data_IF_215303819240
#
_entry.id   IF_215303819240
#
_cell.length_a   1.000
_cell.length_b   1.000
_cell.length_c   1.000
_cell.angle_alpha   90.00
_cell.angle_beta   90.00
_cell.angle_gamma   90.00
#
_symmetry.space_group_name_H-M   'P 1'
#
loop_
_entity.id
_entity.type
_entity.pdbx_description
1 polymer ?
#
# COMPACT_ATOMS: atom_id res chain seq x y z
N UNK A 1 -13.08 -15.52 24.42
CA UNK A 1 -13.61 -14.51 24.40
C UNK A 1 -15.17 -14.07 23.93
N UNK A 2 -15.22 -14.85 22.46
CA UNK A 2 -16.50 -14.74 21.36
C UNK A 2 -17.30 -16.17 22.30
N UNK A 3 -16.27 -17.20 22.52
CA UNK A 3 -16.98 -18.23 23.40
C UNK A 3 -18.17 -17.76 24.87
N UNK A 4 -17.34 -16.62 25.46
CA UNK A 4 -18.35 -16.00 26.41
C UNK A 4 -19.16 -15.33 25.67
N UNK A 5 -19.55 -14.78 24.47
CA UNK A 5 -21.17 -14.24 23.90
C UNK A 5 -21.66 -15.64 24.01
N UNK A 6 -21.43 -16.79 23.59
CA UNK A 6 -22.02 -17.96 23.21
C UNK A 6 -22.58 -18.43 24.31
N UNK A 7 -22.51 -18.11 25.62
CA UNK A 7 -22.91 -18.77 26.82
C UNK A 7 -24.48 -17.69 27.21
N UNK A 8 -25.10 -18.65 28.26
CA UNK A 8 -26.07 -17.39 28.49
C UNK A 8 -25.68 -16.73 30.34
N UNK A 9 -26.65 -16.05 30.36
CA UNK A 9 -25.73 -14.91 31.71
C UNK A 9 -25.88 -13.33 31.08
N UNK A 10 -25.21 -12.76 32.53
CA UNK A 10 -24.73 -11.39 32.79
C UNK A 10 -23.40 -10.85 31.85
N UNK A 11 -22.93 -9.67 31.48
CA UNK A 11 -21.95 -8.66 31.37
C UNK A 11 -22.21 -7.39 31.93
N UNK A 12 -21.13 -7.00 32.73
CA UNK A 12 -21.37 -5.97 33.33
C UNK A 12 -20.88 -4.67 32.14
N UNK A 13 -21.50 -3.95 31.78
CA UNK A 13 -21.20 -2.83 30.75
C UNK A 13 -20.53 -1.41 31.75
N UNK A 14 -19.38 -0.97 31.74
CA UNK A 14 -19.16 0.12 32.36
C UNK A 14 -18.00 1.41 31.65
N UNK A 15 -17.97 2.15 31.30
CA UNK A 15 -17.10 2.99 30.80
C UNK A 15 -16.69 2.46 29.48
N UNK A 16 -17.74 1.57 28.51
CA UNK A 16 -17.28 0.67 27.06
C UNK A 16 -16.11 -0.17 27.46
N UNK A 17 -16.12 -0.61 28.44
CA UNK A 17 -15.19 -1.94 28.87
C UNK A 17 -16.72 -2.97 29.30
N UNK A 18 -16.25 -4.21 28.51
CA UNK A 18 -17.29 -5.31 28.88
C UNK A 18 -16.60 -6.20 29.78
N UNK A 19 -17.13 -6.32 31.65
CA UNK A 19 -16.64 -7.34 32.45
C UNK A 19 -17.10 -8.63 32.34
N UNK A 20 -16.37 -10.00 32.07
CA UNK A 20 -17.22 -10.83 32.60
C UNK A 20 -17.58 -11.53 33.80
N UNK A 21 -18.38 -12.34 34.22
CA UNK A 21 -18.72 -12.97 35.24
C UNK A 21 -17.66 -13.63 35.69
N UNK A 22 -16.73 -13.30 37.07
CA UNK A 22 -15.91 -14.03 37.44
C UNK A 22 -16.22 -15.23 37.92
N UNK A 23 -16.00 -16.25 37.84
CA UNK A 23 -15.89 -18.02 37.82
C UNK A 23 -15.39 -17.89 39.30
N UNK A 24 -16.19 -18.46 40.22
CA UNK A 24 -15.68 -18.40 41.46
C UNK A 24 -15.29 -19.63 42.29
N UNK A 25 -13.72 -20.16 41.33
CA UNK A 25 -13.19 -20.96 42.06
C UNK A 25 -12.52 -20.92 43.55
N UNK A 26 -12.69 -21.68 44.75
CA UNK A 26 -11.47 -21.49 45.60
C UNK A 26 -10.32 -20.63 45.81
N UNK A 27 -9.70 -21.26 45.04
CA UNK A 27 -8.32 -20.51 44.83
C UNK A 27 -8.69 -18.86 43.99
N UNK A 28 -9.30 -18.83 42.90
CA UNK A 28 -9.57 -17.01 42.89
C UNK A 28 -10.58 -16.44 44.14
N UNK A 29 -11.25 -17.21 44.84
CA UNK A 29 -11.28 -15.96 45.92
C UNK A 29 -10.54 -15.88 46.71
N UNK A 30 -9.44 -16.58 46.93
CA UNK A 30 -8.66 -16.92 48.03
C UNK A 30 -7.71 -14.77 47.11
N UNK A 31 -7.32 -15.34 45.95
CA UNK A 31 -6.57 -14.31 45.43
C UNK A 31 -7.38 -12.86 45.23
N UNK A 32 -8.97 -12.47 44.77
CA UNK A 32 -9.80 -11.23 45.27
C UNK A 32 -9.88 -10.85 46.69
N UNK A 33 -9.60 -12.11 47.42
CA UNK A 33 -9.72 -11.55 49.24
C UNK A 33 -8.75 -10.64 49.61
N UNK A 34 -7.45 -10.69 48.59
CA UNK A 34 -6.06 -9.98 48.80
C UNK A 34 -6.20 -8.30 47.94
N UNK A 35 -7.00 -8.56 47.10
CA UNK A 35 -6.83 -7.46 46.84
C UNK A 35 -7.49 -5.98 47.10
N UNK A 36 -7.21 -5.02 46.95
CA UNK A 36 -7.28 -3.28 47.45
C UNK A 36 -9.52 -3.97 47.38
N UNK A 37 -10.10 -3.39 48.40
CA UNK A 37 -11.56 -3.36 48.27
C UNK A 37 -12.20 -2.88 46.45
N UNK A 38 -12.36 -3.70 45.86
CA UNK A 38 -13.19 -3.22 44.27
C UNK A 38 -14.14 -2.01 44.61
N UNK A 39 -13.98 -1.46 43.38
CA UNK A 39 -14.97 -0.05 43.31
C UNK A 39 -16.11 -1.10 43.28
N UNK A 40 -16.79 -0.29 44.45
CA UNK A 40 -18.54 -1.01 44.42
C UNK A 40 -19.32 0.11 43.51
N UNK A 41 -20.01 -0.74 42.30
CA UNK A 41 -20.67 0.76 41.55
C UNK A 41 -22.18 0.27 42.05
N UNK A 42 -22.43 0.91 43.44
CA UNK A 42 -23.78 1.30 43.56
C UNK A 42 -24.84 1.33 42.26
N UNK A 43 -25.73 -0.07 42.44
CA UNK A 43 -26.83 0.19 41.37
C UNK A 43 -27.55 1.03 40.95
N UNK A 44 -27.87 2.54 41.70
CA UNK A 44 -28.73 3.49 41.70
C UNK A 44 -28.14 4.68 41.64
N UNK A 45 -27.08 5.11 41.06
CA UNK A 45 -26.05 6.32 41.41
C UNK A 45 -26.30 7.14 39.74
N UNK A 46 -27.42 7.55 39.39
CA UNK A 46 -27.57 8.57 38.59
C UNK A 46 -27.01 9.77 38.19
N UNK A 47 -25.91 9.49 38.52
CA UNK A 47 -24.66 10.63 39.12
C UNK A 47 -23.37 10.70 38.17
N UNK A 48 -23.38 11.96 37.17
CA UNK A 48 -21.87 12.51 37.14
C UNK A 48 -20.37 11.17 37.03
N UNK A 49 -19.81 11.84 35.98
CA UNK A 49 -18.53 11.09 35.34
C UNK A 49 -17.31 11.49 36.21
N UNK A 50 -16.98 10.97 37.50
CA UNK A 50 -15.67 11.31 37.78
C UNK A 50 -14.57 10.21 36.88
N UNK A 51 -13.04 10.65 36.81
CA UNK A 51 -12.01 10.24 35.70
C UNK A 51 -11.36 9.47 36.43
N UNK A 52 -11.62 8.57 37.44
CA UNK A 52 -10.51 7.56 37.94
C UNK A 52 -10.27 6.49 36.84
N UNK A 53 -8.67 5.57 36.85
CA UNK A 53 -9.01 4.43 36.67
C UNK A 53 -9.91 3.30 36.00
N UNK A 54 -10.39 2.65 35.24
CA UNK A 54 -11.27 1.24 35.19
C UNK A 54 -10.87 0.48 36.28
N UNK A 55 -11.25 0.08 37.30
CA UNK A 55 -10.65 -1.23 37.81
C UNK A 55 -10.73 -2.23 37.13
N UNK A 56 -9.96 -3.03 37.42
CA UNK A 56 -9.71 -4.38 36.43
C UNK A 56 -10.77 -5.58 37.56
N UNK A 57 -11.67 -5.22 38.35
CA UNK A 57 -12.29 -6.15 38.96
C UNK A 57 -13.35 -4.45 39.35
N UNK A 58 -14.87 -5.31 39.27
CA UNK A 58 -16.03 -4.85 39.61
C UNK A 58 -16.86 -5.53 40.43
N UNK A 59 -17.54 -5.13 41.13
CA UNK A 59 -18.62 -5.57 42.20
C UNK A 59 -19.95 -5.21 41.56
N UNK A 60 -20.56 -5.52 40.91
CA UNK A 60 -21.89 -5.13 40.99
C UNK A 60 -23.20 -6.56 41.98
N UNK A 61 -23.89 -6.01 42.87
CA UNK A 61 -24.59 -6.96 43.66
C UNK A 61 -23.73 -7.54 44.30
N UNK A 62 -24.01 -8.91 44.38
CA UNK A 62 -23.14 -10.05 44.99
C UNK A 62 -21.84 -10.95 44.35
N UNK A 63 -22.11 -10.31 43.28
CA UNK A 63 -21.23 -10.88 41.87
C UNK A 63 -19.38 -10.15 41.55
N UNK A 64 -18.87 -10.40 41.42
CA UNK A 64 -17.76 -9.93 40.84
C UNK A 64 -17.51 -9.88 39.47
N UNK A 65 -16.96 -9.00 38.63
CA UNK A 65 -16.57 -9.02 37.14
C UNK A 65 -15.51 -8.46 37.07
N UNK A 66 -14.70 -9.48 36.23
CA UNK A 66 -13.40 -8.86 35.48
C UNK A 66 -13.20 -8.36 33.86
N UNK A 67 -12.39 -6.95 34.15
CA UNK A 67 -12.49 -6.35 32.99
C UNK A 67 -11.85 -7.05 31.93
N UNK A 68 -12.44 -7.11 30.75
CA UNK A 68 -11.72 -8.07 29.42
C UNK A 68 -12.10 -7.54 28.35
N UNK A 69 -12.87 -6.39 27.79
CA UNK A 69 -12.29 -5.86 26.48
C UNK A 69 -13.18 -4.97 26.39
N UNK A 70 -12.90 -3.54 25.63
CA UNK A 70 -12.99 -3.22 25.48
C UNK A 70 -14.52 -3.15 24.06
N UNK A 71 -15.46 -2.63 24.05
CA UNK A 71 -16.93 -3.12 23.41
C UNK A 71 -16.39 -2.34 22.19
N UNK A 72 -15.92 -1.16 22.00
CA UNK A 72 -15.79 -0.80 20.71
C UNK A 72 -14.51 -1.76 19.93
N UNK A 73 -13.67 -1.95 20.56
CA UNK A 73 -12.44 -3.07 20.31
C UNK A 73 -12.78 -4.31 19.00
N UNK A 74 -14.10 -4.59 20.03
CA UNK A 74 -14.58 -5.97 19.34
C UNK A 74 -15.12 -5.92 17.87
N UNK A 75 -15.37 -4.67 17.58
CA UNK A 75 -16.04 -4.26 16.03
C UNK A 75 -14.72 -3.35 15.36
N UNK A 76 -14.17 -3.07 16.46
CA UNK A 76 -12.88 -2.34 15.01
C UNK A 76 -11.77 -3.08 14.57
N UNK A 77 -11.31 -4.13 15.40
CA UNK A 77 -10.20 -5.41 15.30
C UNK A 77 -11.42 -6.96 14.56
N UNK A 78 -12.30 -6.47 14.05
CA UNK A 78 -13.04 -7.77 14.13
C UNK A 78 -12.53 -8.40 12.69
N UNK A 79 -12.36 -7.24 11.46
CA UNK A 79 -11.99 -8.27 10.23
C UNK A 79 -10.36 -8.60 10.47
N UNK A 80 -9.52 -7.82 11.64
CA UNK A 80 -8.26 -8.80 11.52
C UNK A 80 -8.07 -10.30 12.23
N UNK A 81 -9.23 -9.92 13.25
CA UNK A 81 -9.22 -11.61 13.95
C UNK A 81 -10.11 -12.29 12.78
N UNK A 82 -11.03 -11.74 12.37
CA UNK A 82 -11.96 -12.51 11.72
C UNK A 82 -11.96 -12.86 10.12
N UNK A 83 -10.56 -12.25 9.47
CA UNK A 83 -10.90 -12.12 7.50
C UNK A 83 -11.46 -13.35 6.98
N UNK A 84 -11.58 -14.28 7.10
CA UNK A 84 -12.61 -14.97 6.60
C UNK A 84 -14.20 -14.59 6.63
N UNK A 85 -14.77 -14.65 7.82
CA UNK A 85 -15.94 -14.17 8.30
C UNK A 85 -16.36 -13.16 8.10
N UNK A 86 -15.60 -12.12 8.06
CA UNK A 86 -15.75 -10.47 7.98
C UNK A 86 -16.04 -10.52 5.99
N UNK A 87 -15.11 -11.00 4.90
CA UNK A 87 -15.22 -11.27 4.13
C UNK A 87 -16.75 -11.98 3.85
N UNK A 88 -16.74 -13.25 4.28
CA UNK A 88 -18.93 -13.48 4.28
C UNK A 88 -19.58 -12.90 4.58
N UNK A 89 -19.55 -12.33 5.36
CA UNK A 89 -20.59 -10.88 5.99
C UNK A 89 -20.60 -10.15 5.37
N UNK A 90 -19.28 -9.14 4.82
CA UNK A 90 -19.54 -8.01 3.65
C UNK A 90 -20.39 -8.50 2.33
N UNK A 91 -19.69 -10.19 1.87
CA UNK A 91 -20.28 -10.43 0.50
C UNK A 91 -22.12 -10.67 1.29
N UNK A 92 -22.66 -11.00 2.10
CA UNK A 92 -24.04 -11.55 2.03
C UNK A 92 -24.48 -10.32 2.57
N UNK A 93 -24.08 -8.92 2.85
CA UNK A 93 -24.02 -7.57 3.04
C UNK A 93 -24.73 -6.39 1.40
N UNK A 94 -23.57 -7.17 0.70
CA UNK A 94 -23.49 -6.43 -0.61
C UNK A 94 -24.32 -7.43 -1.36
N UNK A 95 -25.14 -8.71 -1.00
CA UNK A 95 -25.97 -9.04 -1.69
C UNK A 95 -27.67 -8.55 -1.13
N UNK A 96 -27.73 -8.88 -0.60
CA UNK A 96 -28.70 -7.78 0.84
C UNK A 96 -28.90 -6.63 0.07
N UNK A 97 -27.97 -5.59 -0.02
CA UNK A 97 -28.44 -4.35 -0.66
C UNK A 97 -28.17 -3.89 -2.42
N UNK A 98 -27.92 -5.39 -3.21
CA UNK A 98 -28.14 -5.05 -4.33
C UNK A 98 -26.88 -4.45 -5.03
N UNK A 99 -25.78 -5.07 -3.93
CA UNK A 99 -24.24 -3.92 -4.65
C UNK A 99 -23.36 -4.67 -5.65
N UNK A 100 -23.50 -5.84 -6.01
CA UNK A 100 -22.93 -7.12 -6.59
C UNK A 100 -23.31 -6.98 -8.02
N UNK A 101 -22.31 -6.84 -8.57
CA UNK A 101 -21.39 -6.87 -10.03
C UNK A 101 -21.42 -5.02 -10.99
N UNK A 102 -22.73 -4.79 -11.13
CA UNK A 102 -22.63 -3.58 -12.03
C UNK A 102 -21.48 -2.34 -11.12
N UNK A 103 -21.45 -2.58 -9.97
CA UNK A 103 -20.43 -1.59 -8.77
C UNK A 103 -19.05 -2.16 -8.74
N UNK A 104 -19.01 -3.12 -9.18
CA UNK A 104 -17.60 -3.90 -9.15
C UNK A 104 -16.58 -3.68 -10.21
N UNK A 105 -17.21 -2.67 -11.23
CA UNK A 105 -16.15 -2.01 -12.49
C UNK A 105 -14.78 -1.59 -11.73
N UNK A 106 -14.48 -1.60 -12.81
CA UNK A 106 -12.78 -1.19 -13.16
C UNK A 106 -12.20 0.17 -12.04
N UNK A 107 -11.55 -0.82 -10.71
CA UNK A 107 -11.42 0.35 -9.95
C UNK A 107 -10.11 0.99 -10.24
N UNK A 108 -9.85 2.29 -10.33
CA UNK A 108 -8.95 2.79 -10.95
C UNK A 108 -7.77 2.80 -9.39
N UNK A 109 -6.76 2.43 -9.05
CA UNK A 109 -6.06 2.01 -8.31
C UNK A 109 -5.12 3.45 -8.39
N UNK A 110 -5.37 3.94 -7.47
CA UNK A 110 -4.64 5.49 -7.05
C UNK A 110 -3.00 5.63 -7.08
N UNK A 111 -2.26 4.06 -6.61
CA UNK A 111 -0.99 4.28 -7.06
C UNK A 111 -0.72 3.80 -8.26
N UNK A 112 -1.75 3.38 -9.25
CA UNK A 112 -1.51 3.36 -10.68
C UNK A 112 -1.47 4.72 -11.42
N UNK A 113 -2.39 5.54 -10.49
CA UNK A 113 -2.97 6.84 -10.98
C UNK A 113 -1.71 7.66 -10.71
N UNK A 114 -1.07 7.38 -9.56
CA UNK A 114 0.19 8.24 -9.47
C UNK A 114 1.82 8.07 -9.99
N UNK A 115 1.93 6.41 -10.79
CA UNK A 115 2.83 6.00 -11.56
C UNK A 115 2.41 6.60 -12.81
N UNK A 116 1.39 6.66 -13.05
CA UNK A 116 0.73 7.44 -14.79
C UNK A 116 1.41 8.86 -14.86
N UNK A 117 0.52 9.72 -13.98
CA UNK A 117 0.44 10.73 -13.83
C UNK A 117 1.43 11.47 -13.46
N UNK A 118 2.40 11.17 -12.12
CA UNK A 118 3.17 12.26 -11.08
C UNK A 118 4.76 11.63 -11.19
N UNK A 119 4.84 10.06 -11.90
CA UNK A 119 6.17 9.55 -11.82
C UNK A 119 6.48 9.13 -13.64
N UNK A 120 5.68 8.91 -14.08
CA UNK A 120 6.23 8.58 -15.78
C UNK A 120 6.55 9.85 -16.60
N UNK A 121 6.18 10.70 -16.37
CA UNK A 121 6.22 11.80 -16.76
C UNK A 121 7.84 12.77 -16.68
N UNK A 122 7.90 12.02 -15.39
CA UNK A 122 9.51 12.46 -15.09
C UNK A 122 10.67 11.65 -15.40
N UNK A 123 10.27 10.20 -15.77
CA UNK A 123 11.19 9.66 -16.81
C UNK A 123 10.95 9.33 -18.84
N UNK A 124 9.88 9.68 -18.91
CA UNK A 124 9.73 9.61 -20.25
C UNK A 124 9.42 11.13 -20.92
N UNK A 125 9.63 11.54 -22.21
CA UNK A 125 10.02 12.74 -22.97
C UNK A 125 8.88 12.08 -24.54
N UNK A 126 8.32 12.97 -24.73
CA UNK A 126 7.61 13.82 -26.13
C UNK A 126 8.36 13.32 -27.27
N UNK A 127 9.39 12.69 -28.17
CA UNK A 127 10.14 12.71 -29.33
C UNK A 127 9.34 13.43 -30.46
N UNK A 128 9.72 15.03 -30.89
CA UNK A 128 9.71 15.95 -31.49
C UNK A 128 10.61 16.79 -31.28
N UNK A 129 10.27 18.20 -32.67
CA UNK A 129 11.24 19.15 -32.29
C UNK A 129 11.88 19.80 -31.50
N UNK A 130 11.04 19.38 -30.42
CA UNK A 130 11.29 20.13 -29.53
C UNK A 130 10.97 19.10 -27.79
N UNK A 131 11.84 18.43 -27.27
CA UNK A 131 11.59 17.30 -26.47
C UNK A 131 11.41 17.69 -25.06
N UNK A 132 9.87 17.97 -24.96
CA UNK A 132 9.33 18.38 -23.43
C UNK A 132 8.32 17.06 -22.41
N UNK A 133 8.75 17.83 -21.40
CA UNK A 133 7.59 16.89 -20.18
C UNK A 133 6.73 16.84 -20.90
N UNK A 134 5.61 15.98 -20.45
CA UNK A 134 4.44 15.90 -20.00
C UNK A 134 4.02 16.26 -18.79
N UNK A 135 2.92 17.07 -18.96
CA UNK A 135 2.57 18.14 -18.11
C UNK A 135 0.91 17.26 -18.24
N UNK A 136 0.30 17.18 -18.70
CA UNK A 136 -1.31 17.37 -18.27
C UNK A 136 -1.98 15.73 -18.74
N UNK A 137 -2.65 15.21 -17.77
CA UNK A 137 -3.13 14.14 -17.77
C UNK A 137 -3.74 13.44 -19.34
N UNK A 138 -4.35 14.59 -20.14
CA UNK A 138 -4.72 13.94 -21.36
C UNK A 138 -3.56 13.83 -22.40
N UNK A 139 -2.63 14.43 -22.31
CA UNK A 139 -1.02 14.22 -22.87
C UNK A 139 -0.56 12.84 -22.65
N UNK A 140 -0.65 12.76 -21.22
CA UNK A 140 0.00 11.48 -20.97
C UNK A 140 -0.68 10.32 -21.37
N UNK A 141 -2.13 10.08 -21.11
CA UNK A 141 -3.06 9.27 -21.83
C UNK A 141 -3.15 8.81 -23.14
N UNK A 142 -2.66 10.05 -24.31
CA UNK A 142 -2.75 10.50 -25.60
C UNK A 142 -1.28 9.62 -26.03
N UNK A 143 -0.34 9.60 -25.23
CA UNK A 143 1.04 9.51 -25.58
C UNK A 143 1.15 8.15 -25.31
N UNK A 144 0.63 7.17 -24.08
CA UNK A 144 0.44 5.86 -23.84
C UNK A 144 -0.66 5.75 -25.51
N UNK A 145 -1.94 5.77 -25.42
CA UNK A 145 -3.09 5.05 -26.65
C UNK A 145 -1.87 5.17 -28.26
N UNK A 146 -0.87 6.48 -27.84
CA UNK A 146 -0.09 6.06 -29.40
C UNK A 146 0.78 5.12 -29.29
N UNK A 147 1.22 4.62 -28.42
CA UNK A 147 2.18 3.42 -27.95
C UNK A 147 1.48 2.14 -27.47
N UNK A 148 0.52 2.43 -27.10
CA UNK A 148 -0.47 1.13 -26.50
C UNK A 148 -1.88 0.97 -26.91
N UNK A 149 -2.46 1.15 -27.76
CA UNK A 149 -3.51 1.29 -28.29
C UNK A 149 -4.74 0.24 -27.44
N UNK A 150 -5.91 0.83 -27.04
CA UNK A 150 -6.65 0.08 -26.15
C UNK A 150 -7.91 -0.70 -26.72
N UNK A 151 -7.88 -1.68 -26.72
CA UNK A 151 -8.95 -2.93 -27.57
C UNK A 151 -10.43 -1.69 -27.54
N UNK A 152 -11.10 -2.15 -28.92
CA UNK A 152 -12.28 -1.48 -28.68
C UNK A 152 -13.17 -2.02 -27.04
N UNK A 153 -13.08 -3.26 -26.88
CA UNK A 153 -13.72 -3.78 -25.88
C UNK A 153 -13.87 -2.86 -24.51
N UNK A 154 -12.25 -1.85 -24.71
CA UNK A 154 -12.45 -0.57 -23.47
C UNK A 154 -12.71 0.37 -23.46
N UNK A 155 -13.53 0.65 -24.78
CA UNK A 155 -13.92 1.83 -25.04
C UNK A 155 -15.43 1.84 -24.36
N UNK A 156 -16.04 0.47 -24.54
CA UNK A 156 -17.46 0.02 -24.02
C UNK A 156 -17.58 -0.07 -22.40
N UNK A 157 -16.43 -0.51 -21.91
CA UNK A 157 -15.93 -0.26 -20.49
C UNK A 157 -16.14 1.24 -19.96
N UNK A 158 -15.22 2.36 -20.86
CA UNK A 158 -15.17 3.46 -20.27
C UNK A 158 -16.52 4.38 -20.43
N UNK A 159 -17.56 3.24 -21.28
CA UNK A 159 -18.76 4.08 -21.11
C UNK A 159 -19.90 3.80 -20.25
N UNK A 160 -19.44 2.47 -19.80
CA UNK A 160 -20.01 1.92 -18.33
C UNK A 160 -19.79 1.95 -17.50
N UNK A 161 -18.24 2.53 -17.19
CA UNK A 161 -17.31 2.96 -15.89
C UNK A 161 -18.02 4.98 -15.46
N UNK A 162 -18.17 5.28 -16.74
CA UNK A 162 -18.53 7.11 -16.84
C UNK A 162 -20.76 6.89 -16.01
N UNK A 163 -21.13 5.44 -16.59
CA UNK A 163 -22.29 5.74 -16.06
C UNK A 163 -22.21 5.80 -14.14
N UNK A 164 -22.75 7.41 -13.58
CA UNK A 164 -23.04 7.04 -12.51
C UNK A 164 -24.37 6.76 -11.52
N UNK A 165 -25.42 6.27 -12.49
CA UNK A 165 -26.88 6.01 -12.25
C UNK A 165 -26.55 4.97 -11.20
N UNK A 166 -25.56 3.62 -11.29
CA UNK A 166 -25.76 2.92 -10.76
C UNK A 166 -25.34 2.63 -9.08
N UNK A 167 -24.20 3.74 -8.98
CA UNK A 167 -23.68 3.94 -8.05
C UNK A 167 -24.32 5.06 -7.12
N UNK A 168 -25.15 5.87 -7.72
CA UNK A 168 -26.52 6.93 -7.10
C UNK A 168 -27.43 6.03 -6.40
N UNK A 169 -28.20 5.08 -7.53
CA UNK A 169 -29.52 4.70 -6.94
C UNK A 169 -28.78 3.08 -5.93
N UNK A 170 -27.36 3.01 -5.61
CA UNK A 170 -26.96 2.13 -4.12
C UNK A 170 -26.23 3.11 -3.35
N UNK A 171 -26.15 3.86 -3.52
CA UNK A 171 -26.01 5.24 -2.20
C UNK A 171 -26.93 5.66 -1.80
N UNK A 172 -28.27 5.66 -2.41
CA UNK A 172 -29.68 5.46 -1.85
C UNK A 172 -30.20 4.37 -1.03
N UNK A 173 -29.97 3.30 -1.88
CA UNK A 173 -30.09 2.13 -0.84
C UNK A 173 -29.62 1.78 0.34
N UNK A 174 -28.74 2.30 0.48
CA UNK A 174 -27.49 2.52 1.61
C UNK A 174 -28.00 3.80 2.78
N UNK A 175 -28.29 4.58 2.12
CA UNK A 175 -28.49 5.97 3.18
C UNK A 175 -30.09 5.33 3.78
N UNK A 176 -31.09 4.59 3.06
CA UNK A 176 -32.14 4.07 3.75
C UNK A 176 -31.79 2.90 4.38
N UNK A 177 -30.57 2.67 4.96
CA UNK A 177 -30.85 1.56 5.88
C UNK A 177 -30.69 1.96 7.67
N UNK A 178 -31.25 1.65 8.72
CA UNK A 178 -30.81 2.44 9.49
C UNK A 178 -29.77 2.56 10.29
N UNK A 179 -29.77 3.65 10.76
CA UNK A 179 -28.52 4.14 11.93
C UNK A 179 -27.80 3.05 12.97
N UNK A 180 -27.07 2.90 12.85
CA UNK A 180 -26.05 1.89 13.84
C UNK A 180 -27.12 2.02 15.43
N UNK A 181 -27.36 0.88 15.85
CA UNK A 181 -27.89 1.01 17.56
C UNK A 181 -26.77 1.77 18.46
N UNK A 182 -27.55 2.52 19.15
CA UNK A 182 -26.79 3.70 20.17
C UNK A 182 -25.58 2.71 21.11
N UNK A 183 -24.94 3.62 21.97
CA UNK A 183 -24.14 2.67 22.67
C UNK A 183 -24.61 2.23 23.72
N UNK A 184 -24.12 1.01 24.21
CA UNK A 184 -23.95 -0.22 25.42
C UNK A 184 -24.58 0.78 26.59
N UNK A 185 -25.45 0.45 27.47
CA UNK A 185 -25.96 1.35 28.59
C UNK A 185 -25.06 0.69 29.45
N UNK A 186 -24.99 1.78 30.78
CA UNK A 186 -24.19 1.22 31.85
C UNK A 186 -25.01 0.03 32.43
N UNK A 187 -24.42 -0.47 33.24
CA UNK A 187 -24.49 -1.52 34.22
C UNK A 187 -24.88 -3.53 33.67
N UNK A 188 -25.33 -4.09 34.09
CA UNK A 188 -25.53 -5.07 33.95
C UNK A 188 -26.73 -5.48 32.91
N UNK A 189 -26.34 -5.96 31.76
CA UNK A 189 -26.89 -7.02 30.50
C UNK A 189 -26.59 -8.00 29.95
N UNK A 190 -28.17 -8.96 29.84
CA UNK A 190 -27.84 -9.88 29.04
C UNK A 190 -26.67 -10.22 28.38
N UNK A 191 -26.33 -11.39 28.18
CA UNK A 191 -25.15 -11.79 26.96
C UNK A 191 -25.81 -11.75 25.65
N UNK A 192 -27.45 -11.39 25.57
CA UNK A 192 -28.07 -11.64 24.18
C UNK A 192 -27.94 -10.58 23.91
N UNK A 193 -28.07 -9.30 24.75
CA UNK A 193 -28.59 -8.12 24.64
C UNK A 193 -27.42 -7.39 23.89
N UNK A 194 -26.09 -7.73 24.32
CA UNK A 194 -24.61 -7.60 23.95
C UNK A 194 -24.45 -8.16 22.83
N UNK A 195 -24.85 -9.20 22.45
CA UNK A 195 -24.90 -10.18 21.51
C UNK A 195 -25.27 -9.48 19.91
N UNK A 196 -26.86 -8.93 20.23
CA UNK A 196 -27.71 -8.14 19.14
C UNK A 196 -27.04 -6.84 19.21
N UNK A 197 -26.67 -6.13 20.29
CA UNK A 197 -26.39 -4.54 19.83
C UNK A 197 -24.30 -5.03 19.11
N UNK A 198 -23.66 -6.24 19.46
CA UNK A 198 -22.28 -5.91 18.94
C UNK A 198 -23.00 -6.46 17.03
N UNK A 199 -23.82 -7.25 16.43
CA UNK A 199 -24.39 -7.97 15.34
C UNK A 199 -24.66 -6.81 15.26
N UNK A 200 -25.44 -5.82 15.10
CA UNK A 200 -25.94 -4.58 14.71
C UNK A 200 -24.62 -3.33 14.60
N UNK A 201 -24.40 -3.37 15.50
CA UNK A 201 -23.17 -2.41 15.43
C UNK A 201 -21.77 -2.88 13.93
N UNK A 202 -21.63 -4.31 14.49
CA UNK A 202 -20.92 -4.59 13.26
C UNK A 202 -20.91 -4.48 11.85
N UNK A 203 -22.97 -4.89 11.69
CA UNK A 203 -23.31 -4.76 10.66
C UNK A 203 -23.14 -2.96 9.98
N UNK A 204 -23.54 -2.61 11.21
CA UNK A 204 -23.91 -0.60 10.46
C UNK A 204 -22.25 -0.51 10.29
N UNK A 205 -21.28 -0.60 10.81
CA UNK A 205 -19.80 -0.64 10.48
C UNK A 205 -19.55 -0.78 8.83
N UNK A 206 -19.71 -1.88 8.86
CA UNK A 206 -19.47 -2.51 6.94
C UNK A 206 -20.29 -1.60 6.12
N UNK A 207 -21.55 -1.72 6.82
CA UNK A 207 -22.57 -0.53 5.75
C UNK A 207 -22.07 1.02 5.61
N UNK A 208 -21.08 1.62 6.89
CA UNK A 208 -20.53 2.47 6.83
C UNK A 208 -19.13 2.60 5.95
N UNK A 209 -18.46 1.32 6.18
CA UNK A 209 -17.49 1.32 5.13
C UNK A 209 -18.38 1.49 3.55
N UNK A 210 -19.02 0.56 3.26
CA UNK A 210 -19.33 0.53 1.81
C UNK A 210 -20.03 1.79 1.16
N UNK A 211 -20.82 2.71 2.10
CA UNK A 211 -20.73 3.57 1.76
C UNK A 211 -19.73 4.68 1.54
N UNK A 212 -18.46 4.98 2.18
CA UNK A 212 -17.45 5.56 2.25
C UNK A 212 -16.70 5.36 0.49
N UNK A 213 -16.71 3.89 0.56
CA UNK A 213 -16.22 3.17 -0.61
C UNK A 213 -17.08 3.65 -1.74
N UNK A 214 -18.64 3.68 -1.97
CA UNK A 214 -19.12 3.94 -3.27
C UNK A 214 -19.00 5.85 -3.29
N UNK A 215 -19.08 6.27 -2.01
CA UNK A 215 -18.54 7.40 -2.63
C UNK A 215 -17.60 8.03 -2.84
N UNK A 216 -16.36 7.34 -2.60
CA UNK A 216 -15.23 7.61 -3.45
C UNK A 216 -15.44 7.14 -4.69
N UNK A 217 -15.47 5.74 -5.09
CA UNK A 217 -16.07 5.59 -6.63
C UNK A 217 -16.40 6.50 -7.24
N UNK A 218 -17.81 7.43 -6.74
CA UNK A 218 -18.78 8.24 -7.40
C UNK A 218 -17.95 9.51 -7.46
N UNK A 219 -17.01 9.92 -6.75
CA UNK A 219 -15.98 11.36 -7.22
C UNK A 219 -15.30 10.91 -7.73
N UNK A 220 -14.65 9.41 -8.08
CA UNK A 220 -13.41 9.13 -8.96
C UNK A 220 -14.08 9.27 -10.43
N UNK A 221 -15.65 8.45 -10.61
CA UNK A 221 -16.15 8.95 -11.90
C UNK A 221 -16.56 10.01 -12.07
N UNK A 222 -16.53 11.13 -11.66
CA UNK A 222 -17.17 12.12 -11.61
C UNK A 222 -15.83 13.11 -12.10
N UNK A 223 -14.91 13.11 -11.55
CA UNK A 223 -13.40 13.53 -12.45
C UNK A 223 -13.18 13.26 -13.64
N UNK A 224 -13.30 11.94 -13.64
CA UNK A 224 -12.95 10.96 -14.42
C UNK A 224 -14.02 11.65 -16.04
N UNK A 225 -15.52 12.49 -15.70
CA UNK A 225 -16.48 12.30 -16.65
C UNK A 225 -16.16 13.66 -17.96
N UNK A 226 -15.10 15.08 -17.10
CA UNK A 226 -14.55 15.41 -18.38
C UNK A 226 -13.69 14.84 -19.52
N UNK A 227 -12.97 13.43 -19.12
CA UNK A 227 -11.82 13.12 -19.97
C UNK A 227 -12.44 12.15 -21.32
N UNK A 228 -12.17 12.70 -22.40
CA UNK A 228 -12.24 11.89 -23.22
C UNK A 228 -12.60 10.19 -23.70
N UNK A 229 -13.36 9.77 -24.18
CA UNK A 229 -14.32 8.22 -23.96
C UNK A 229 -12.58 7.17 -23.99
N UNK A 230 -12.01 8.02 -25.28
CA UNK A 230 -10.68 7.11 -25.52
C UNK A 230 -9.41 6.84 -24.54
N UNK A 231 -9.13 8.26 -24.23
CA UNK A 231 -8.60 8.79 -23.12
C UNK A 231 -8.64 7.52 -21.71
N UNK A 232 -10.13 7.55 -21.43
CA UNK A 232 -10.37 6.71 -20.63
C UNK A 232 -10.05 4.80 -20.78
N UNK A 233 -10.43 5.15 -21.56
CA UNK A 233 -10.38 3.63 -22.38
C UNK A 233 -8.62 2.89 -22.30
N UNK A 234 -7.66 3.75 -22.90
CA UNK A 234 -5.97 4.10 -22.21
C UNK A 234 -6.50 3.34 -20.86
N UNK A 235 -6.65 4.39 -20.34
CA UNK A 235 -5.95 4.23 -18.62
C UNK A 235 -6.41 2.60 -18.19
N UNK A 236 -7.92 2.60 -18.53
CA UNK A 236 -8.82 1.07 -17.96
C UNK A 236 -8.15 -0.28 -18.86
N UNK A 237 -7.56 -0.11 -19.98
CA UNK A 237 -6.71 -0.95 -20.03
C UNK A 237 -5.20 -1.27 -19.85
N UNK A 238 -4.73 -0.29 -19.58
CA UNK A 238 -3.68 -0.19 -18.79
C UNK A 238 -3.84 -0.62 -17.31
N UNK A 239 -4.66 -0.29 -16.67
CA UNK A 239 -5.33 -0.78 -15.18
C UNK A 239 -5.34 -2.62 -15.43
N UNK A 240 -5.65 -2.94 -16.55
CA UNK A 240 -6.36 -4.26 -16.72
C UNK A 240 -5.08 -5.19 -17.14
N UNK A 241 -4.05 -4.65 -17.83
CA UNK A 241 -2.97 -4.94 -18.31
C UNK A 241 -1.91 -5.02 -17.09
N UNK A 242 -1.85 -4.78 -16.16
CA UNK A 242 -1.10 -3.73 -14.63
C UNK A 242 0.05 -4.16 -15.08
N UNK A 243 0.96 -3.72 -16.42
CA UNK A 243 2.02 -3.16 -16.46
C UNK A 243 2.42 -2.21 -18.10
N UNK A 244 3.24 -1.73 -17.95
CA UNK A 244 3.88 -0.92 -19.45
C UNK A 244 4.92 -0.20 -19.57
N UNK A 245 5.75 -0.39 -20.29
CA UNK A 245 7.06 0.31 -20.45
C UNK A 245 7.06 1.09 -22.06
N UNK A 246 7.69 2.42 -21.32
CA UNK A 246 7.71 3.16 -22.75
C UNK A 246 9.34 3.82 -22.10
N UNK A 247 9.97 4.24 -23.46
CA UNK A 247 11.26 4.90 -23.44
C UNK A 247 12.34 4.28 -22.23
N UNK A 248 12.04 3.11 -21.90
CA UNK A 248 12.68 2.10 -20.61
C UNK A 248 12.60 2.63 -19.67
N UNK A 249 11.38 3.50 -19.08
CA UNK A 249 10.70 3.77 -18.02
C UNK A 249 9.26 2.58 -17.90
N UNK A 250 9.21 2.07 -16.89
CA UNK A 250 8.02 0.77 -16.41
C UNK A 250 7.37 0.31 -15.13
N UNK A 251 6.55 0.05 -15.51
CA UNK A 251 5.98 -0.89 -14.07
C UNK A 251 5.32 -1.80 -14.43
N UNK A 252 5.17 -2.83 -13.36
CA UNK A 252 4.15 -4.06 -13.66
C UNK A 252 4.11 -4.09 -12.03
N UNK A 253 2.66 -4.73 -12.28
CA UNK A 253 1.86 -5.16 -11.03
C UNK A 253 1.87 -6.11 -9.91
N UNK A 254 2.35 -6.72 -8.78
CA UNK A 254 2.80 -7.60 -7.66
C UNK A 254 1.60 -7.90 -7.07
N UNK A 255 1.53 -9.54 -8.26
CA UNK A 255 0.53 -10.11 -8.10
C UNK A 255 -0.68 -9.62 -8.26
N UNK A 256 -2.01 -9.91 -6.89
CA UNK A 256 -3.51 -10.34 -7.74
C UNK A 256 -3.77 -8.74 -6.72
N UNK A 257 -2.94 -7.88 -5.63
CA UNK A 257 -3.09 -6.87 -4.90
C UNK A 257 -2.55 -5.17 -5.63
N UNK A 258 -2.34 -4.34 -4.53
CA UNK A 258 -2.71 -2.86 -5.21
C UNK A 258 -1.01 -2.39 -5.19
N UNK A 259 -0.12 -3.40 -5.18
CA UNK A 259 1.35 -3.75 -5.36
C UNK A 259 1.86 -2.94 -7.01
N UNK A 260 3.29 -2.72 -6.82
CA UNK A 260 3.74 -2.10 -7.93
C UNK A 260 5.43 -2.51 -7.86
N UNK A 261 5.96 -2.96 -8.80
CA UNK A 261 7.24 -2.45 -8.98
C UNK A 261 7.30 -1.67 -10.40
N UNK A 262 8.13 -0.55 -9.71
CA UNK A 262 8.16 0.53 -11.02
C UNK A 262 9.54 0.35 -11.25
N UNK A 263 9.98 0.78 -12.74
CA UNK A 263 11.76 0.43 -12.69
C UNK A 263 12.16 1.74 -14.16
N UNK A 264 13.23 1.60 -14.00
CA UNK A 264 13.68 2.72 -15.09
C UNK A 264 15.06 1.39 -15.41
N UNK A 265 15.46 1.53 -16.92
CA UNK A 265 16.44 0.71 -18.05
C UNK A 265 17.65 2.23 -17.48
N UNK A 266 18.94 1.54 -17.18
CA UNK A 266 19.75 2.26 -17.11
C UNK A 266 20.28 2.67 -18.98
N UNK A 267 20.20 1.59 -19.81
CA UNK A 267 20.73 1.54 -21.26
C UNK A 267 22.13 0.90 -20.74
N UNK A 268 22.81 0.88 -21.65
CA UNK A 268 24.38 0.35 -21.88
C UNK A 268 24.65 1.27 -21.34
N UNK A 269 26.14 1.26 -20.61
CA UNK A 269 27.10 2.36 -20.51
C UNK A 269 28.55 2.07 -20.05
N UNK A 270 29.49 2.49 -20.13
CA UNK A 270 30.70 2.49 -20.31
C UNK A 270 31.26 3.45 -18.61
N UNK A 271 31.52 2.98 -17.52
CA UNK A 271 32.49 3.56 -16.44
C UNK A 271 34.19 3.32 -16.90
N UNK A 272 34.43 4.14 -16.69
CA UNK A 272 35.72 4.44 -16.49
C UNK A 272 36.57 4.24 -15.07
N UNK A 273 37.60 4.22 -14.84
CA UNK A 273 38.37 3.90 -13.46
C UNK A 273 39.62 5.06 -13.57
N UNK A 274 39.87 5.25 -12.47
CA UNK A 274 40.64 5.74 -12.15
C UNK A 274 42.43 5.84 -12.94
N UNK A 275 42.50 4.57 -13.33
CA UNK A 275 43.56 4.31 -14.24
C UNK A 275 43.32 4.39 -16.08
N UNK A 276 42.04 5.42 -15.91
CA UNK A 276 41.39 5.53 -17.31
C UNK A 276 40.97 4.31 -18.05
N UNK A 277 41.11 3.18 -17.36
CA UNK A 277 40.64 1.91 -18.34
C UNK A 277 38.81 1.86 -18.70
N UNK A 278 38.43 1.29 -19.57
CA UNK A 278 36.92 1.56 -19.84
C UNK A 278 36.43 0.01 -19.50
N UNK A 279 35.21 0.05 -18.96
CA UNK A 279 34.11 -1.20 -19.15
C UNK A 279 32.78 -1.21 -19.30
N UNK A 280 32.31 -2.07 -20.32
CA UNK A 280 31.29 -2.16 -20.66
C UNK A 280 30.24 -2.69 -19.94
N UNK A 281 29.51 -1.44 -19.41
CA UNK A 281 28.36 -2.59 -18.45
C UNK A 281 26.91 -2.33 -19.16
N UNK A 282 26.10 -3.92 -19.34
CA UNK A 282 25.14 -4.07 -20.26
C UNK A 282 23.99 -3.49 -19.44
N UNK A 283 22.79 -3.23 -19.78
CA UNK A 283 21.56 -2.41 -19.87
C UNK A 283 21.04 -3.38 -18.61
N UNK A 284 20.74 -2.93 -17.48
CA UNK A 284 19.55 -3.34 -16.31
C UNK A 284 18.16 -3.02 -15.85
N UNK A 285 17.44 -2.75 -15.24
CA UNK A 285 16.02 -2.45 -14.66
C UNK A 285 16.52 -2.21 -12.95
N UNK A 286 16.59 -0.60 -12.50
CA UNK A 286 16.70 0.01 -11.20
C UNK A 286 15.51 -0.46 -11.08
N UNK A 287 14.51 -0.97 -9.74
CA UNK A 287 13.65 -0.79 -9.44
C UNK A 287 13.23 -0.59 -8.49
N UNK A 288 11.85 0.26 -7.73
CA UNK A 288 11.46 0.20 -6.61
C UNK A 288 10.11 -0.65 -6.43
N UNK A 289 9.63 -1.50 -5.02
CA UNK A 289 8.29 -1.38 -4.88
C UNK A 289 7.70 -1.28 -3.89
N UNK A 290 6.63 -0.95 -4.30
CA UNK A 290 5.39 -0.36 -2.98
C UNK A 290 5.10 -1.16 -2.32
N UNK A 291 5.82 -2.52 -1.80
CA UNK A 291 5.40 -3.08 -0.90
C UNK A 291 6.57 -3.42 -0.30
N UNK A 292 7.95 -2.96 -0.61
CA UNK A 292 8.72 -2.30 0.63
C UNK A 292 9.42 -1.10 0.45
N UNK A 293 10.40 -1.06 1.36
CA UNK A 293 10.64 0.64 1.81
C UNK A 293 10.98 1.42 0.21
N UNK A 294 10.58 0.88 -0.13
CA UNK A 294 10.81 1.97 -1.54
C UNK A 294 12.51 1.76 -1.85
N UNK A 295 12.76 0.92 -1.57
CA UNK A 295 14.33 0.29 -1.91
C UNK A 295 14.61 -0.22 -3.15
N UNK A 296 15.90 1.13 -3.83
CA UNK A 296 16.24 0.48 -5.28
C UNK A 296 16.77 -0.89 -5.45
N UNK A 297 16.53 -1.23 -6.25
CA UNK A 297 17.58 -3.17 -6.57
C UNK A 297 17.61 -2.78 -7.77
N UNK A 298 18.69 -3.72 -8.06
CA UNK A 298 18.86 -4.31 -10.03
C UNK A 298 18.19 -5.13 -9.95
N UNK A 299 17.03 -5.43 -10.87
CA UNK A 299 16.23 -6.43 -11.00
C UNK A 299 16.62 -7.88 -11.51
N UNK A 300 17.75 -7.43 -12.52
CA UNK A 300 18.18 -8.30 -13.50
C UNK A 300 19.52 -9.73 -12.47
N UNK A 301 20.23 -10.39 -13.08
CA UNK A 301 21.24 -10.60 -12.93
C UNK A 301 22.13 -10.43 -13.33
N UNK A 302 22.72 -9.12 -12.48
CA UNK A 302 23.46 -7.94 -12.43
C UNK A 302 25.18 -8.21 -11.60
N UNK A 303 26.09 -7.83 -12.62
CA UNK A 303 27.24 -7.84 -11.95
C UNK A 303 27.84 -6.02 -12.01
N UNK A 304 27.83 -6.04 -10.79
CA UNK A 304 28.41 -4.04 -10.67
C UNK A 304 29.28 -4.13 -9.19
N UNK A 305 30.28 -3.56 -9.27
CA UNK A 305 31.18 -2.77 -8.30
C UNK A 305 30.29 -2.18 -6.89
N UNK A 306 29.14 -1.83 -7.03
CA UNK A 306 28.71 -1.04 -5.87
C UNK A 306 26.89 -2.07 -5.42
N UNK A 307 26.96 -3.44 -5.67
CA UNK A 307 26.44 -4.43 -4.82
C UNK A 307 26.64 -5.28 -4.63
N UNK A 308 26.18 -6.34 -3.74
CA UNK A 308 27.02 -6.75 -2.97
C UNK A 308 26.93 -8.15 -3.09
N UNK A 309 26.35 -8.86 -4.11
CA UNK A 309 26.21 -10.40 -4.51
C UNK A 309 25.85 -10.11 -5.76
N UNK A 310 26.33 -11.14 -6.57
CA UNK A 310 26.06 -11.53 -8.32
C UNK A 310 25.13 -11.99 -8.39
N UNK A 311 23.62 -11.52 -8.77
CA UNK A 311 22.24 -12.37 -8.69
C UNK A 311 20.82 -11.58 -8.84
N UNK A 312 19.99 -11.81 -9.17
CA UNK A 312 18.61 -10.88 -9.64
C UNK A 312 18.61 -10.35 -7.55
N UNK A 313 17.71 -9.20 -8.09
CA UNK A 313 17.07 -8.75 -6.98
C UNK A 313 17.99 -7.97 -5.98
N UNK A 314 19.02 -7.69 -6.42
CA UNK A 314 19.82 -6.87 -5.81
C UNK A 314 20.33 -5.62 -5.15
N UNK A 315 19.85 -5.50 -3.72
CA UNK A 315 19.96 -4.40 -3.05
C UNK A 315 20.91 -3.18 -3.34
N UNK A 316 20.44 -2.26 -3.38
CA UNK A 316 21.72 -1.04 -3.80
C UNK A 316 21.66 0.17 -2.35
N UNK A 317 22.94 -0.21 -2.15
CA UNK A 317 22.98 0.12 -0.68
C UNK A 317 23.13 1.62 -0.49
N UNK A 318 22.43 2.39 -0.62
CA UNK A 318 22.11 4.08 -0.37
C UNK A 318 22.68 4.53 0.58
N UNK A 319 23.35 3.77 1.79
CA UNK A 319 23.88 4.37 3.42
C UNK A 319 22.98 4.66 4.40
N UNK A 320 22.64 5.46 5.19
CA UNK A 320 21.97 5.99 5.91
C UNK A 320 21.38 6.86 6.07
N UNK A 321 20.92 7.41 4.42
CA UNK A 321 19.91 7.90 4.56
C UNK A 321 18.34 7.84 4.68
N UNK A 322 18.03 8.46 5.36
CA UNK A 322 16.38 8.46 6.08
C UNK A 322 15.71 7.87 4.56
N UNK A 323 15.40 6.75 4.42
CA UNK A 323 14.62 5.96 3.17
C UNK A 323 13.01 6.00 3.76
N UNK A 324 12.55 7.02 2.42
CA UNK A 324 11.01 7.35 2.75
C UNK A 324 10.04 5.65 3.24
N UNK A 325 9.23 5.70 3.72
CA UNK A 325 8.93 4.55 4.16
C UNK A 325 7.28 4.68 3.79
N UNK A 326 6.94 5.76 2.99
CA UNK A 326 5.56 6.13 2.58
C UNK A 326 5.63 6.24 1.12
N UNK A 327 4.70 5.22 0.24
CA UNK A 327 4.50 5.49 -1.13
C UNK A 327 4.03 7.20 -1.46
N UNK A 328 4.82 8.00 -2.34
CA UNK A 328 4.56 9.43 -3.10
C UNK A 328 5.14 9.55 -4.32
N UNK A 329 4.84 9.90 -5.13
CA UNK A 329 5.71 10.26 -6.53
C UNK A 329 7.00 10.63 -6.60
N UNK A 330 7.13 11.99 -5.15
CA UNK A 330 8.77 12.75 -5.28
C UNK A 330 9.65 11.14 -4.72
N UNK A 331 8.74 10.29 -3.49
CA UNK A 331 9.73 9.02 -3.18
C UNK A 331 10.35 8.04 -4.21
N UNK A 332 9.71 7.79 -4.51
CA UNK A 332 9.94 7.22 -6.39
C UNK A 332 10.30 7.66 -7.09
N UNK A 333 10.46 9.02 -7.38
CA UNK A 333 11.31 9.44 -8.26
C UNK A 333 12.56 9.63 -7.64
N UNK A 334 12.89 10.11 -6.75
CA UNK A 334 14.13 10.15 -5.93
C UNK A 334 15.02 8.60 -5.53
N UNK A 335 14.22 7.83 -5.19
CA UNK A 335 14.68 6.65 -4.81
C UNK A 335 15.33 5.71 -6.64
N UNK A 336 14.48 5.52 -7.63
CA UNK A 336 14.67 5.70 -8.75
C UNK A 336 15.98 6.27 -9.36
N UNK A 337 16.36 7.31 -9.19
CA UNK A 337 17.15 8.52 -9.11
C UNK A 337 18.26 8.13 -8.21
N UNK A 338 18.27 8.22 -7.19
CA UNK A 338 19.54 7.76 -6.38
C UNK A 338 20.08 6.27 -6.71
N UNK A 339 19.22 5.18 -6.94
CA UNK A 339 19.37 4.18 -7.68
C UNK A 339 20.28 3.95 -8.67
N UNK A 340 19.90 5.17 -9.80
CA UNK A 340 20.49 5.08 -11.01
C UNK A 340 21.44 5.49 -11.09
N UNK A 341 21.99 6.97 -10.28
CA UNK A 341 22.81 7.68 -10.19
C UNK A 341 24.05 6.73 -9.29
N UNK A 342 23.91 5.69 -8.06
CA UNK A 342 24.19 5.19 -7.50
C UNK A 342 25.28 3.68 -8.50
N UNK A 343 24.54 3.58 -9.86
CA UNK A 343 25.09 2.50 -10.17
C UNK A 343 26.30 3.16 -11.53
N UNK A 344 25.20 4.67 -12.41
CA UNK A 344 26.41 5.32 -12.64
C UNK A 344 27.34 6.00 -12.31
N UNK A 345 27.40 6.92 -11.87
CA UNK A 345 28.48 7.56 -10.91
C UNK A 345 28.87 6.98 -9.21
N UNK A 346 28.40 5.84 -8.82
CA UNK A 346 28.81 5.71 -7.06
C UNK A 346 27.69 6.80 -6.15
N UNK A 347 28.29 6.40 -5.48
CA UNK A 347 27.30 6.64 -3.48
C UNK A 347 28.03 8.52 -3.26
N UNK A 348 29.13 8.44 -4.05
CA UNK A 348 29.20 10.10 -3.77
C UNK A 348 30.19 11.02 -5.09
N UNK A 349 28.97 11.97 -5.87
CA UNK A 349 29.47 12.89 -6.61
C UNK A 349 30.62 13.91 -5.98
N UNK A 350 30.59 14.17 -4.77
CA UNK A 350 31.82 14.81 -4.14
C UNK A 350 33.46 14.25 -4.05
N UNK A 351 33.44 12.90 -4.06
CA UNK A 351 34.66 12.21 -3.80
C UNK A 351 35.51 11.95 -5.21
N UNK A 352 36.29 12.30 -5.80
CA UNK A 352 36.72 12.48 -6.86
C UNK A 352 36.73 10.67 -7.78
N UNK A 353 35.86 11.19 -8.58
CA UNK A 353 34.96 10.37 -9.87
C UNK A 353 36.49 9.56 -9.75
N UNK A 354 36.61 8.09 -9.97
CA UNK A 354 37.71 7.13 -10.33
C UNK A 354 37.59 5.84 -9.61
N UNK A 355 37.63 4.94 -10.28
CA UNK A 355 37.17 3.43 -9.26
C UNK A 355 39.19 3.84 -9.15
N UNK A 356 39.80 3.32 -8.23
CA UNK A 356 41.27 2.83 -7.82
C UNK A 356 41.32 1.65 -8.91
N UNK A 357 40.87 0.66 -8.88
CA UNK A 357 41.14 -0.21 -10.00
C UNK A 357 39.62 -0.97 -9.95
N UNK A 358 38.94 -1.20 -10.80
CA UNK A 358 38.00 -2.63 -11.26
C UNK A 358 38.57 -4.21 -10.99
N UNK A 359 39.84 -4.32 -11.40
CA UNK A 359 40.48 -5.65 -11.54
C UNK A 359 40.96 -6.01 -10.77
N UNK A 360 41.19 -5.55 -9.30
CA UNK A 360 41.72 -6.25 -7.82
C UNK A 360 41.10 -5.10 -6.78
N UNK A 361 40.34 -5.90 -5.28
CA UNK A 361 40.38 -5.20 -4.66
C UNK A 361 41.66 -5.16 -3.84
N UNK A 362 41.85 -4.53 -2.78
CA UNK A 362 42.74 -4.60 -1.74
C UNK A 362 41.92 -5.07 -0.51
N UNK A 363 41.73 -6.58 -0.30
CA UNK A 363 41.41 -6.99 1.02
C UNK A 363 40.24 -8.50 0.88
N UNK A 364 40.07 -9.37 1.70
CA UNK A 364 39.23 -10.59 1.79
C UNK A 364 37.91 -10.79 1.30
N UNK A 365 37.44 -9.25 0.91
CA UNK A 365 35.90 -9.93 -0.03
C UNK A 365 35.56 -8.93 -1.23
N UNK A 366 35.97 -9.87 -2.29
CA UNK A 366 34.72 -10.20 -3.45
C UNK A 366 35.71 -10.63 -4.57
N UNK A 367 35.04 -11.67 -4.79
CA UNK A 367 35.64 -13.02 -6.24
C UNK A 367 35.49 -12.27 -7.07
N UNK A 368 34.81 -11.04 -7.63
CA UNK A 368 33.99 -10.65 -8.96
C UNK A 368 35.18 -10.30 -9.71
N UNK A 369 35.70 -10.87 -10.90
CA UNK A 369 37.07 -9.74 -11.42
C UNK A 369 36.44 -9.31 -12.81
N UNK A 370 36.43 -8.38 -13.07
CA UNK A 370 35.36 -7.51 -13.84
C UNK A 370 36.58 -7.41 -15.42
N UNK A 371 37.66 -8.20 -15.87
CA UNK A 371 38.08 -8.33 -17.12
C UNK A 371 37.17 -8.57 -18.47
N UNK A 372 36.06 -9.51 -18.17
CA UNK A 372 35.00 -10.24 -18.96
C UNK A 372 34.33 -8.52 -19.64
N UNK A 373 34.38 -7.29 -19.15
CA UNK A 373 33.70 -6.27 -19.49
C UNK A 373 34.54 -5.24 -19.73
N UNK A 374 35.88 -5.41 -19.92
CA UNK A 374 37.00 -4.29 -20.29
C UNK A 374 37.12 -4.37 -21.67
N UNK A 375 37.13 -3.11 -22.00
CA UNK A 375 37.15 -2.73 -23.73
C UNK A 375 37.69 -1.24 -24.05
N UNK A 376 38.89 -2.15 -25.07
CA UNK A 376 40.54 -1.08 -25.44
C UNK A 376 39.42 0.38 -25.61
N UNK A 377 40.27 1.55 -26.14
CA UNK A 377 39.73 2.72 -26.36
C UNK A 377 39.35 2.95 -27.25
N UNK A 378 39.89 2.32 -28.50
CA UNK A 378 39.06 2.64 -30.20
C UNK A 378 37.93 1.33 -30.18
N UNK A 379 37.30 0.81 -29.21
CA UNK A 379 36.18 -0.13 -28.93
C UNK A 379 34.81 0.76 -30.14
N UNK A 380 34.45 0.08 -31.15
CA UNK A 380 33.37 1.03 -32.66
C UNK A 380 32.28 1.37 -31.93
N UNK A 381 32.27 0.87 -30.37
CA UNK A 381 30.98 1.08 -29.76
C UNK A 381 30.71 2.60 -29.05
N UNK A 382 32.54 2.70 -28.60
CA UNK A 382 32.59 4.20 -27.88
C UNK A 382 33.03 4.61 -28.75
N UNK A 383 34.05 4.89 -29.86
CA UNK A 383 33.98 5.79 -30.92
C UNK A 383 32.70 6.49 -31.71
N UNK A 384 31.90 5.23 -31.57
CA UNK A 384 30.54 5.74 -32.77
C UNK A 384 29.83 6.99 -31.40
N UNK A 385 30.28 6.69 -30.37
CA UNK A 385 29.35 8.07 -29.29
C UNK A 385 28.16 7.14 -28.98
N UNK A 386 27.72 6.03 -29.68
CA UNK A 386 26.38 4.94 -28.79
C UNK A 386 25.61 4.87 -27.70
N UNK A 387 27.16 4.34 -26.60
CA UNK A 387 27.61 4.66 -25.46
C UNK A 387 27.77 5.98 -24.48
N UNK A 388 27.02 5.88 -23.80
CA UNK A 388 27.79 7.43 -22.64
C UNK A 388 28.36 7.01 -22.04
N UNK A 389 29.61 7.43 -21.78
CA UNK A 389 30.61 6.98 -21.23
C UNK A 389 30.43 8.04 -19.76
N UNK A 390 30.54 7.11 -18.22
CA UNK A 390 30.07 8.23 -17.46
C UNK A 390 31.45 7.83 -16.52
N UNK A 391 31.54 9.17 -15.48
CA UNK A 391 32.85 9.39 -14.98
C UNK A 391 33.85 9.80 -15.82
N UNK A 392 33.72 10.52 -16.65
CA UNK A 392 35.15 11.32 -17.26
C UNK A 392 35.55 12.67 -16.20
N UNK A 393 36.78 11.90 -16.04
CA UNK A 393 37.87 12.53 -14.77
C UNK A 393 37.63 14.39 -15.66
N UNK A 394 37.38 15.45 -14.87
CA UNK A 394 37.96 16.07 -15.33
C UNK A 394 38.97 16.84 -15.20
#
# INVERSE_FOLDING_TARGET
MWQCLATEGEILVHRDHLYFPLLLDPDIQGEVSLLPRPAILAADSAGGPGPGPAGAVLAAGDRLFVQAVRASALVEHYVRVFPRDAARRLQSLREQYSLTADLLGIHLDPRLITIVFHILPHFVRQEGLKTRRLRQEAEVLDFIGESLPAPRAFEKQAQEFLDVNPLKSALRRLSAAPPGPAPLPEGLLPVAGVREWWEETLKARFLAQERARLLQDLQDRERWAATQRGRLATLLYLAHQGSLELEGFGFHRLGRGHDYRIYKRTGSYVLQDFYGRRYLFPDCRVAVSTLERLQPRVVEHYKHPFLRRQGPGQAICLGSQSRPQAFSAQHVIQALEDGLNALLYGYNGRRRNGYHSLDTPPGSVRSVVFDDYRIPHDHPLVVSQRLEMKNRGV
#
